data_IF_047169026687
#
_entry.id   IF_047169026687
#
_cell.length_a   1.000
_cell.length_b   1.000
_cell.length_c   1.000
_cell.angle_alpha   90.00
_cell.angle_beta   90.00
_cell.angle_gamma   90.00
#
_symmetry.space_group_name_H-M   'P 1'
#
loop_
_entity.id
_entity.type
_entity.pdbx_description
1 polymer ?
#
# COMPACT_ATOMS: atom_id res chain seq x y z
N UNK A 1 -16.25 -6.04 17.42
CA UNK A 1 -15.49 -5.06 17.16
C UNK A 1 -15.09 -4.93 15.74
N UNK A 2 -14.97 -3.69 15.07
CA UNK A 2 -14.67 -3.35 13.79
C UNK A 2 -13.43 -3.19 13.41
N UNK A 3 -12.56 -3.19 12.24
CA UNK A 3 -11.35 -3.09 11.92
C UNK A 3 -11.55 -3.07 9.92
N UNK A 4 -10.09 -2.38 9.84
CA UNK A 4 -10.23 -2.01 8.20
C UNK A 4 -9.58 -3.44 7.93
N UNK A 5 -9.49 -3.11 6.46
CA UNK A 5 -8.55 -4.17 5.83
C UNK A 5 -8.53 -4.15 4.74
N UNK A 6 -7.17 -4.33 3.64
CA UNK A 6 -6.83 -4.26 2.64
C UNK A 6 -7.01 -5.31 1.90
N UNK A 7 -7.17 -6.29 2.09
CA UNK A 7 -7.42 -7.42 1.33
C UNK A 7 -8.76 -8.31 1.44
N UNK A 8 -9.45 -8.49 0.32
CA UNK A 8 -10.27 -9.52 0.26
C UNK A 8 -10.33 -10.75 -0.05
N UNK A 9 -10.67 -11.68 0.51
CA UNK A 9 -10.84 -12.80 -0.03
C UNK A 9 -12.33 -13.43 -0.43
N UNK A 10 -12.59 -13.90 -1.72
CA UNK A 10 -13.81 -14.18 -2.21
C UNK A 10 -13.62 -16.04 -2.68
N UNK A 11 -14.93 -16.61 -2.57
CA UNK A 11 -14.36 -18.00 -2.10
C UNK A 11 -16.00 -18.51 -3.07
N UNK A 12 -15.77 -19.27 -4.20
CA UNK A 12 -17.05 -19.86 -4.80
C UNK A 12 -16.83 -21.63 -4.18
N UNK A 13 -17.97 -21.99 -3.82
CA UNK A 13 -17.62 -23.65 -3.14
C UNK A 13 -18.60 -24.52 -3.82
N UNK A 14 -18.58 -25.77 -3.59
CA UNK A 14 -19.11 -27.06 -4.61
C UNK A 14 -20.59 -26.99 -4.49
N UNK A 15 -20.82 -26.75 -3.24
CA UNK A 15 -22.58 -26.54 -3.18
C UNK A 15 -23.17 -25.22 -3.41
N UNK A 16 -22.69 -24.36 -4.34
CA UNK A 16 -22.82 -23.27 -4.89
C UNK A 16 -22.85 -21.73 -4.36
N UNK A 17 -21.94 -21.93 -2.67
CA UNK A 17 -22.00 -21.32 -1.76
C UNK A 17 -21.04 -20.04 -2.47
N UNK A 18 -20.99 -19.10 -2.15
CA UNK A 18 -19.88 -17.84 -2.19
C UNK A 18 -19.88 -17.09 -0.74
N UNK A 19 -18.60 -16.78 -0.20
CA UNK A 19 -18.17 -16.46 0.93
C UNK A 19 -17.00 -15.59 0.69
N UNK A 20 -17.10 -14.02 1.60
CA UNK A 20 -16.19 -13.18 1.49
C UNK A 20 -15.89 -13.07 2.29
N UNK A 21 -14.28 -13.29 2.76
CA UNK A 21 -13.29 -13.10 4.22
C UNK A 21 -12.35 -12.19 4.10
N UNK A 22 -11.65 -12.08 5.52
CA UNK A 22 -10.16 -11.42 5.53
C UNK A 22 -9.44 -12.66 5.03
N UNK A 23 -8.23 -12.31 4.36
CA UNK A 23 -7.65 -13.53 3.97
C UNK A 23 -7.02 -14.24 5.13
N UNK A 24 -7.03 -13.94 6.31
CA UNK A 24 -6.71 -14.69 7.67
C UNK A 24 -7.66 -14.92 8.34
N UNK A 25 -8.63 -15.21 7.97
CA UNK A 25 -10.29 -15.83 8.69
C UNK A 25 -9.58 -17.43 8.28
N UNK A 26 -9.64 -17.99 9.11
CA UNK A 26 -9.53 -19.39 9.32
C UNK A 26 -10.50 -20.55 9.36
N UNK A 27 -10.61 -21.73 8.45
CA UNK A 27 -11.64 -22.11 8.09
C UNK A 27 -10.77 -23.70 8.97
N UNK A 28 -12.02 -24.64 8.88
CA UNK A 28 -11.87 -25.67 9.46
C UNK A 28 -11.38 -26.79 7.88
N UNK A 29 -10.20 -26.96 8.23
CA UNK A 29 -10.00 -27.81 7.07
C UNK A 29 -9.12 -29.42 7.45
N UNK A 30 -9.45 -30.49 6.89
CA UNK A 30 -9.00 -31.79 7.42
C UNK A 30 -8.21 -31.79 8.79
N UNK A 31 -9.48 -31.28 9.68
CA UNK A 31 -9.18 -31.95 10.83
C UNK A 31 -7.95 -30.48 11.82
N UNK A 32 -7.40 -29.28 11.38
CA UNK A 32 -6.83 -28.69 11.24
C UNK A 32 -7.35 -27.01 11.11
N UNK A 33 -7.39 -25.92 11.92
CA UNK A 33 -8.19 -24.45 11.55
C UNK A 33 -6.50 -24.20 10.79
N UNK A 34 -6.92 -23.43 9.47
CA UNK A 34 -6.16 -22.92 8.51
C UNK A 34 -6.56 -21.86 7.96
N UNK A 35 -6.19 -20.52 7.74
CA UNK A 35 -6.06 -19.07 6.98
C UNK A 35 -6.68 -19.58 5.64
N UNK A 36 -7.66 -18.67 5.24
CA UNK A 36 -8.28 -18.91 3.56
C UNK A 36 -7.13 -18.90 3.41
N UNK A 37 -5.87 -17.99 3.15
CA UNK A 37 -5.01 -17.57 2.47
C UNK A 37 -3.94 -18.72 1.73
N UNK A 38 -4.58 -19.78 2.99
CA UNK A 38 -3.20 -20.57 2.37
C UNK A 38 -3.77 -22.05 2.55
N UNK A 39 -5.11 -21.93 1.70
CA UNK A 39 -6.06 -23.28 1.12
C UNK A 39 -5.97 -22.95 -0.27
N UNK A 40 -6.11 -23.89 -0.67
CA UNK A 40 -6.26 -23.51 -2.36
C UNK A 40 -7.40 -24.09 -3.37
N UNK A 41 -7.82 -23.91 -4.22
CA UNK A 41 -9.14 -24.79 -4.70
C UNK A 41 -8.83 -26.30 -4.86
N UNK A 42 -9.68 -26.81 -4.84
CA UNK A 42 -9.49 -28.34 -4.13
C UNK A 42 -9.57 -28.76 -2.92
N UNK A 43 -9.02 -27.71 -1.90
CA UNK A 43 -9.16 -28.11 -0.66
C UNK A 43 -10.48 -28.06 -0.36
N UNK A 44 -11.20 -28.69 1.25
CA UNK A 44 -12.11 -28.90 1.90
C UNK A 44 -12.09 -28.54 2.71
N UNK A 45 -13.40 -27.79 3.04
CA UNK A 45 -13.75 -27.16 4.34
C UNK A 45 -15.11 -27.76 5.06
N UNK A 46 -15.28 -28.27 6.58
CA UNK A 46 -16.31 -28.32 7.75
C UNK A 46 -17.86 -28.06 6.99
N UNK A 47 -18.48 -28.42 6.78
CA UNK A 47 -20.08 -27.99 6.86
C UNK A 47 -20.51 -28.86 8.65
N UNK A 48 -21.54 -28.21 9.09
CA UNK A 48 -22.43 -28.02 10.32
C UNK A 48 -22.93 -29.66 10.26
N UNK A 49 -23.15 -30.54 9.62
CA UNK A 49 -23.45 -31.81 9.43
C UNK A 49 -22.10 -32.77 9.61
N UNK A 50 -21.09 -32.18 10.09
CA UNK A 50 -19.91 -33.05 9.82
C UNK A 50 -19.83 -33.26 8.06
N UNK A 51 -20.30 -32.89 7.44
CA UNK A 51 -20.09 -33.30 5.60
C UNK A 51 -18.81 -32.07 5.48
N UNK A 52 -18.46 -32.22 3.90
CA UNK A 52 -17.28 -31.62 3.41
C UNK A 52 -17.98 -30.61 2.19
N UNK A 53 -17.39 -29.62 2.03
CA UNK A 53 -17.65 -28.85 0.69
C UNK A 53 -16.36 -28.21 0.25
N UNK A 54 -15.99 -28.58 -0.97
CA UNK A 54 -14.76 -27.82 -1.91
C UNK A 54 -14.74 -26.66 -2.34
N UNK A 55 -13.48 -26.45 -2.17
CA UNK A 55 -13.42 -24.72 -2.81
C UNK A 55 -13.44 -24.76 -4.07
N UNK A 56 -13.94 -24.41 -5.13
CA UNK A 56 -14.34 -23.96 -6.29
C UNK A 56 -13.35 -23.36 -6.75
N UNK A 57 -13.52 -22.42 -6.47
CA UNK A 57 -13.27 -20.79 -7.03
C UNK A 57 -12.28 -19.70 -5.80
N UNK A 58 -11.40 -19.23 -5.93
CA UNK A 58 -10.45 -18.23 -4.23
C UNK A 58 -9.52 -17.09 -5.13
N UNK A 59 -10.42 -16.03 -4.65
CA UNK A 59 -9.64 -14.63 -5.94
C UNK A 59 -9.44 -13.89 -4.35
N UNK A 60 -7.81 -13.68 -4.30
CA UNK A 60 -7.40 -12.29 -3.63
C UNK A 60 -7.45 -11.30 -3.58
N UNK A 61 -8.15 -10.39 -3.35
CA UNK A 61 -7.97 -8.80 -4.26
C UNK A 61 -7.64 -7.61 -3.14
N UNK A 62 -6.75 -7.08 -3.51
CA UNK A 62 -6.50 -5.48 -2.72
C UNK A 62 -8.03 -4.83 -2.72
N UNK A 63 -8.18 -4.59 -1.33
CA UNK A 63 -9.66 -4.02 -1.45
C UNK A 63 -9.55 -2.91 -0.32
N UNK A 64 -9.76 -1.65 0.16
CA UNK A 64 -10.13 -0.85 1.17
C UNK A 64 -11.70 -0.96 1.85
N UNK A 65 -11.54 -1.76 2.46
CA UNK A 65 -13.07 -1.76 3.41
C UNK A 65 -13.01 -2.50 4.88
N UNK A 66 -14.48 -1.67 5.85
CA UNK A 66 -14.15 -1.93 6.88
C UNK A 66 -14.91 -3.27 6.92
N UNK A 67 -14.83 -3.96 8.30
CA UNK A 67 -14.72 -5.27 8.89
C UNK A 67 -15.19 -5.57 9.83
N UNK A 68 -16.48 -6.18 10.34
CA UNK A 68 -17.00 -6.76 11.52
C UNK A 68 -16.59 -7.79 12.03
N UNK A 69 -16.12 -8.21 13.41
CA UNK A 69 -16.03 -9.15 14.25
C UNK A 69 -17.20 -9.27 14.95
N UNK A 70 -17.55 -10.71 15.01
CA UNK A 70 -18.55 -11.05 16.48
C UNK A 70 -17.73 -11.07 17.36
N UNK A 71 -18.01 -11.22 18.81
CA UNK A 71 -17.51 -11.35 19.94
C UNK A 71 -18.38 -12.90 20.44
N UNK A 72 -18.12 -14.17 20.57
CA UNK A 72 -18.60 -15.36 20.63
C UNK A 72 -18.33 -15.55 22.05
N UNK A 73 -18.98 -15.94 23.34
CA UNK A 73 -18.16 -16.27 24.84
C UNK A 73 -18.14 -17.86 24.36
N UNK A 74 -17.55 -18.82 25.21
CA UNK A 74 -16.32 -19.73 24.90
C UNK A 74 -15.99 -20.07 23.93
N UNK A 75 -16.71 -20.98 22.87
CA UNK A 75 -15.80 -21.60 21.99
C UNK A 75 -15.90 -20.37 20.22
N UNK A 76 -15.09 -19.85 20.23
CA UNK A 76 -14.35 -18.68 19.14
C UNK A 76 -15.30 -19.40 18.06
N UNK A 77 -16.10 -19.94 17.87
CA UNK A 77 -16.74 -20.61 16.21
C UNK A 77 -17.72 -20.44 15.95
N UNK A 78 -18.16 -20.63 14.60
CA UNK A 78 -19.61 -20.20 14.11
C UNK A 78 -20.05 -20.34 13.03
N UNK A 79 -20.78 -20.85 12.47
CA UNK A 79 -21.21 -21.19 11.03
C UNK A 79 -21.78 -20.03 10.64
N UNK A 80 -21.12 -19.85 9.30
CA UNK A 80 -21.39 -18.85 8.33
C UNK A 80 -22.29 -19.91 7.10
N UNK A 81 -23.26 -18.80 6.21
CA UNK A 81 -23.63 -19.57 5.12
C UNK A 81 -25.37 -20.51 5.32
N UNK A 82 -26.31 -20.73 4.58
CA UNK A 82 -27.06 -21.42 4.88
C UNK A 82 -26.89 -22.77 5.25
N UNK A 83 -26.14 -23.02 4.76
CA UNK A 83 -25.17 -24.16 4.81
C UNK A 83 -24.54 -24.50 5.90
N UNK A 84 -24.20 -23.87 6.61
CA UNK A 84 -23.13 -23.84 8.02
C UNK A 84 -21.71 -24.55 8.10
N UNK A 85 -21.19 -23.64 7.18
CA UNK A 85 -19.81 -23.63 6.94
C UNK A 85 -19.12 -22.79 8.63
N UNK A 86 -17.96 -23.73 8.75
CA UNK A 86 -17.85 -23.99 9.76
C UNK A 86 -16.16 -22.72 10.19
N UNK A 87 -16.52 -21.87 10.81
CA UNK A 87 -15.25 -21.08 10.90
C UNK A 87 -14.75 -20.69 12.32
N UNK A 88 -13.77 -20.29 12.27
CA UNK A 88 -13.36 -19.33 13.51
C UNK A 88 -12.78 -18.37 13.81
N UNK A 89 -13.49 -17.73 14.77
CA UNK A 89 -13.62 -15.86 15.41
C UNK A 89 -11.89 -15.81 16.36
N UNK A 90 -11.35 -17.03 16.30
CA UNK A 90 -10.27 -16.93 17.68
C UNK A 90 -9.29 -16.02 16.75
N UNK A 91 -9.44 -14.89 16.18
CA UNK A 91 -8.27 -14.28 15.84
C UNK A 91 -6.42 -14.80 16.80
N UNK A 92 -5.98 -16.09 16.51
CA UNK A 92 -4.88 -15.79 16.98
C UNK A 92 -4.23 -14.66 16.22
N UNK A 93 -4.15 -13.69 16.45
CA UNK A 93 -3.57 -12.39 16.17
C UNK A 93 -1.90 -12.58 15.40
N UNK A 94 -1.75 -12.81 14.44
CA UNK A 94 -0.42 -12.86 13.85
C UNK A 94 -0.28 -11.75 14.03
N UNK A 95 1.10 -11.36 14.14
CA UNK A 95 1.71 -9.90 14.66
C UNK A 95 1.97 -9.34 13.59
N UNK A 96 2.01 -9.83 12.86
CA UNK A 96 2.55 -9.18 11.26
C UNK A 96 1.33 -8.26 10.62
N UNK A 97 0.37 -8.64 10.84
CA UNK A 97 -1.03 -7.65 10.54
C UNK A 97 -1.38 -6.50 11.55
N UNK A 98 -1.01 -6.53 12.47
CA UNK A 98 -0.66 -5.44 13.33
C UNK A 98 0.48 -4.89 13.28
N UNK A 99 1.61 -5.28 12.78
CA UNK A 99 2.89 -4.31 12.72
C UNK A 99 2.74 -3.29 11.56
N UNK A 100 1.97 -4.15 10.29
CA UNK A 100 1.99 -3.16 9.07
C UNK A 100 0.64 -2.65 9.36
N UNK A 101 -0.02 -2.64 9.96
CA UNK A 101 -1.30 -1.53 10.46
C UNK A 101 -0.89 -0.69 11.25
N UNK A 102 -0.02 -1.01 12.29
CA UNK A 102 0.57 0.19 13.07
C UNK A 102 1.77 1.29 12.43
N UNK A 103 2.47 0.67 10.93
CA UNK A 103 3.08 0.95 9.69
C UNK A 103 2.35 2.30 9.35
N UNK A 104 1.73 1.47 8.62
CA UNK A 104 0.10 2.55 8.12
C UNK A 104 -0.28 3.67 8.71
N UNK A 105 -0.60 3.29 9.99
CA UNK A 105 -1.50 4.61 10.44
C UNK A 105 -0.26 5.79 11.26
N UNK A 106 0.84 5.06 11.52
CA UNK A 106 1.94 5.98 11.63
C UNK A 106 2.20 6.87 10.71
N UNK A 107 2.11 6.21 9.15
CA UNK A 107 2.22 7.18 8.23
C UNK A 107 1.42 8.16 7.69
N UNK A 108 0.28 7.75 7.96
CA UNK A 108 -1.44 8.52 7.80
C UNK A 108 -1.24 9.47 8.80
N UNK A 109 -0.97 9.72 10.14
CA UNK A 109 -0.67 10.51 10.96
C UNK A 109 0.03 11.44 10.89
N UNK A 110 1.39 11.16 9.92
CA UNK A 110 2.39 11.45 9.46
C UNK A 110 1.86 12.85 8.45
N UNK A 111 1.34 12.35 7.55
CA UNK A 111 1.22 12.71 5.90
C UNK A 111 -0.37 14.06 6.50
N UNK A 112 -0.85 13.44 7.75
CA UNK A 112 -2.12 14.50 8.06
C UNK A 112 -1.72 15.56 9.21
N UNK A 113 -0.29 15.30 9.66
CA UNK A 113 -0.16 16.55 10.43
C UNK A 113 0.69 17.80 9.96
N UNK A 114 1.36 17.27 8.64
CA UNK A 114 1.90 18.22 8.08
C UNK A 114 1.40 18.82 6.50
N UNK A 115 0.11 18.40 6.40
CA UNK A 115 -0.86 18.36 5.20
C UNK A 115 -2.65 17.94 6.26
N UNK A 116 -3.13 19.08 6.71
CA UNK A 116 -4.56 18.69 7.16
C UNK A 116 -5.71 18.91 6.15
N UNK A 117 -5.29 18.98 5.34
CA UNK A 117 -6.50 19.70 4.18
C UNK A 117 -5.70 18.83 3.05
N UNK A 118 -5.09 17.56 2.93
CA UNK A 118 -4.86 16.90 1.91
C UNK A 118 -6.00 15.77 1.59
N UNK A 119 -6.65 16.18 0.26
CA UNK A 119 -7.56 15.14 0.43
C UNK A 119 -7.62 13.62 0.48
N UNK A 120 -8.47 12.79 1.06
CA UNK A 120 -8.29 11.53 1.01
C UNK A 120 -7.62 10.82 -0.49
N UNK A 121 -7.84 11.04 -1.52
CA UNK A 121 -7.21 10.31 -2.55
C UNK A 121 -5.79 10.91 -2.82
N UNK A 122 -5.56 11.74 -2.30
CA UNK A 122 -4.02 12.23 -2.35
C UNK A 122 -3.46 11.70 -1.49
N UNK A 123 -3.60 11.22 -0.36
CA UNK A 123 -3.22 10.51 0.73
C UNK A 123 -3.26 8.78 0.51
N UNK A 124 -4.51 8.80 -0.15
CA UNK A 124 -4.01 7.14 -0.54
C UNK A 124 -2.93 6.98 -1.74
N UNK A 125 -2.54 7.59 -2.72
CA UNK A 125 -2.11 8.00 -3.72
C UNK A 125 -0.57 7.97 -2.84
N UNK A 126 -0.56 8.28 -1.64
CA UNK A 126 0.99 8.95 -1.19
C UNK A 126 1.53 7.63 -0.15
N UNK A 127 0.60 6.59 0.36
CA UNK A 127 0.75 5.95 0.83
C UNK A 127 0.75 4.37 0.60
N UNK A 128 -0.53 4.36 -0.90
CA UNK A 128 0.15 3.16 -2.01
C UNK A 128 1.42 3.43 -2.41
N UNK A 129 2.14 4.40 -2.11
CA UNK A 129 3.65 4.09 -2.72
C UNK A 129 5.02 3.66 -1.18
N UNK A 130 4.06 3.25 -0.44
CA UNK A 130 4.98 2.74 0.59
C UNK A 130 4.90 1.01 0.88
N UNK A 131 5.82 0.58 0.68
CA UNK A 131 5.90 -0.80 1.68
C UNK A 131 5.87 -1.29 3.12
N UNK A 132 4.62 -1.39 3.83
CA UNK A 132 4.54 -1.74 5.28
C UNK A 132 4.71 -2.74 5.71
N UNK A 133 5.39 -3.60 4.51
CA UNK A 133 6.38 -4.70 5.29
C UNK A 133 7.40 -4.51 5.89
N UNK A 134 7.97 -3.47 5.28
CA UNK A 134 9.43 -2.87 5.65
C UNK A 134 9.38 -2.07 7.02
N UNK A 135 10.17 -1.89 7.78
CA UNK A 135 9.86 -0.37 8.81
C UNK A 135 9.98 0.80 7.92
N UNK A 136 9.23 1.74 9.29
CA UNK A 136 8.84 3.26 8.62
C UNK A 136 9.21 3.78 10.19
N UNK A 137 9.96 5.30 9.68
CA UNK A 137 10.16 5.72 11.47
C UNK A 137 10.26 7.17 10.64
N UNK A 138 9.97 7.60 11.87
CA UNK A 138 9.79 9.36 11.50
C UNK A 138 11.21 9.61 12.21
N UNK A 139 12.00 10.14 11.37
CA UNK A 139 13.87 10.69 11.44
C UNK A 139 13.72 12.18 11.89
N UNK A 140 14.50 12.46 12.20
CA UNK A 140 14.75 14.50 12.73
C UNK A 140 16.56 14.52 11.76
N UNK A 141 15.94 15.24 11.00
CA UNK A 141 17.32 15.88 10.26
C UNK A 141 17.74 17.46 10.34
N UNK A 142 18.96 17.70 10.91
CA UNK A 142 19.96 18.85 11.06
C UNK A 142 19.78 19.87 9.97
N UNK A 143 19.62 21.12 10.39
CA UNK A 143 20.30 22.24 9.02
C UNK A 143 21.52 21.52 8.42
N UNK A 144 21.47 21.71 7.14
CA UNK A 144 22.57 21.23 6.61
C UNK A 144 22.59 19.92 6.57
N UNK A 145 22.50 18.81 6.51
CA UNK A 145 22.06 17.46 5.95
C UNK A 145 21.70 17.87 4.35
N UNK A 146 22.89 16.79 3.37
CA UNK A 146 22.83 16.48 2.46
C UNK A 146 21.81 15.41 2.07
N UNK A 147 20.55 15.37 1.18
CA UNK A 147 19.75 14.62 0.64
C UNK A 147 19.51 14.58 -0.59
N UNK A 148 19.14 13.77 -1.23
CA UNK A 148 19.31 13.51 -2.63
C UNK A 148 17.84 13.20 -2.73
N UNK A 149 17.29 14.02 -4.36
CA UNK A 149 15.52 14.08 -4.71
C UNK A 149 16.06 14.05 -6.21
N UNK A 150 15.18 13.36 -7.07
CA UNK A 150 14.90 13.19 -8.40
C UNK A 150 14.13 14.34 -8.74
N UNK A 151 14.45 14.73 -9.84
CA UNK A 151 13.84 16.06 -9.81
C UNK A 151 13.65 16.24 -11.43
N UNK A 152 12.21 16.94 -11.87
CA UNK A 152 12.30 17.60 -13.38
C UNK A 152 12.28 18.74 -13.82
N UNK A 153 12.56 19.25 -14.76
CA UNK A 153 11.98 20.69 -15.36
C UNK A 153 11.12 21.03 -16.08
N UNK A 154 10.40 22.20 -15.93
CA UNK A 154 9.50 22.14 -17.21
C UNK A 154 9.78 22.69 -18.18
N UNK A 155 9.31 23.55 -19.53
CA UNK A 155 9.98 24.38 -20.68
C UNK A 155 10.25 25.28 -20.77
N UNK A 156 10.91 25.86 -18.99
CA UNK A 156 10.72 26.87 -19.25
C UNK A 156 12.53 27.02 -18.64
N UNK A 157 12.74 25.44 -18.10
CA UNK A 157 13.59 25.58 -17.40
C UNK A 157 13.77 25.90 -15.77
N UNK A 158 12.28 25.93 -15.36
CA UNK A 158 12.23 25.80 -13.51
C UNK A 158 12.33 24.16 -13.16
N UNK A 159 13.21 24.19 -12.54
CA UNK A 159 13.59 23.02 -11.36
C UNK A 159 12.07 22.69 -10.67
N UNK A 160 11.42 21.31 -10.56
CA UNK A 160 10.12 21.08 -9.98
C UNK A 160 10.21 19.82 -9.12
N UNK A 161 11.00 20.74 -7.47
CA UNK A 161 11.53 19.42 -6.67
C UNK A 161 9.88 18.99 -6.10
N UNK A 162 9.85 17.80 -5.57
CA UNK A 162 9.22 17.34 -4.64
C UNK A 162 8.96 17.04 -3.33
N UNK A 163 8.30 16.22 -2.93
CA UNK A 163 8.65 15.45 -1.15
C UNK A 163 9.35 15.03 -0.99
N UNK A 164 10.05 14.38 -1.86
CA UNK A 164 10.49 12.72 -1.64
C UNK A 164 11.98 12.96 -1.86
N UNK A 165 12.68 12.33 -0.81
CA UNK A 165 14.12 12.70 -1.09
C UNK A 165 15.13 10.79 -0.67
N UNK A 166 15.98 10.70 -0.91
CA UNK A 166 16.86 9.51 -0.64
C UNK A 166 17.79 9.84 -0.21
N UNK A 167 18.18 9.09 1.51
CA UNK A 167 19.66 9.33 1.92
C UNK A 167 21.06 8.59 0.85
N UNK A 168 20.30 7.42 0.44
CA UNK A 168 20.95 6.55 -0.89
C UNK A 168 21.50 7.07 -1.86
N UNK A 169 22.89 7.10 -1.92
CA UNK A 169 22.72 7.50 -3.70
C UNK A 169 22.94 6.40 -4.55
N UNK A 170 23.03 5.48 -4.27
CA UNK A 170 22.73 4.30 -5.16
C UNK A 170 21.09 3.97 -5.38
N UNK A 171 20.23 4.58 -4.95
CA UNK A 171 18.69 4.33 -5.31
C UNK A 171 18.51 4.89 -6.26
N UNK A 172 18.18 4.18 -7.59
CA UNK A 172 17.40 4.15 -8.79
C UNK A 172 16.35 4.83 -8.78
N UNK A 173 15.73 5.70 -9.81
CA UNK A 173 14.55 6.27 -9.96
C UNK A 173 13.43 5.14 -9.66
N UNK A 174 13.77 4.29 -10.35
CA UNK A 174 12.57 2.86 -10.56
C UNK A 174 12.93 2.29 -8.89
N UNK A 175 13.68 2.61 -8.34
CA UNK A 175 13.66 1.98 -6.88
C UNK A 175 12.96 2.91 -6.05
N UNK A 176 13.02 3.94 -6.43
CA UNK A 176 11.89 5.28 -5.58
C UNK A 176 10.66 4.90 -6.15
N UNK A 177 9.91 4.66 -7.07
CA UNK A 177 8.78 3.90 -6.96
C UNK A 177 8.36 5.41 -8.53
N UNK A 178 9.58 5.70 -9.56
CA UNK A 178 9.38 6.78 -9.97
C UNK A 178 9.91 6.73 -11.30
N UNK A 179 9.59 6.84 -12.76
CA UNK A 179 9.86 6.78 -14.06
C UNK A 179 11.21 7.52 -14.12
N UNK A 180 12.11 6.63 -14.48
CA UNK A 180 13.33 7.02 -14.92
C UNK A 180 13.14 8.49 -15.98
N UNK A 181 11.58 8.60 -17.01
CA UNK A 181 11.56 9.60 -17.94
C UNK A 181 10.36 10.38 -17.70
N UNK A 182 9.86 11.41 -17.92
CA UNK A 182 8.77 12.25 -17.81
C UNK A 182 8.55 12.88 -19.37
N UNK A 183 6.80 13.67 -19.45
CA UNK A 183 6.69 14.32 -20.22
C UNK A 183 6.75 15.89 -19.70
N UNK A 184 7.59 16.82 -20.29
CA UNK A 184 7.87 18.09 -19.88
C UNK A 184 6.65 18.59 -19.63
N UNK A 185 6.17 19.06 -18.73
CA UNK A 185 5.35 20.09 -18.25
C UNK A 185 5.58 21.62 -18.53
N UNK A 186 4.31 22.71 -19.26
CA UNK A 186 4.55 24.12 -19.19
C UNK A 186 4.42 24.63 -17.59
N UNK A 187 4.74 25.79 -17.07
CA UNK A 187 4.84 26.62 -16.06
C UNK A 187 2.96 25.94 -15.25
N UNK A 188 2.07 25.84 -16.18
CA UNK A 188 0.59 25.82 -15.66
C UNK A 188 0.22 24.27 -15.80
N UNK A 189 1.25 23.02 -15.55
CA UNK A 189 1.18 21.81 -15.07
C UNK A 189 0.29 21.15 -16.42
N UNK A 190 0.36 21.77 -17.78
CA UNK A 190 0.16 20.86 -18.81
C UNK A 190 1.48 19.62 -19.74
N UNK A 191 1.23 19.05 -19.69
CA UNK A 191 2.32 18.21 -20.48
C UNK A 191 2.38 18.09 -21.77
N UNK A 192 3.53 18.05 -22.01
CA UNK A 192 3.97 18.29 -23.67
C UNK A 192 3.99 17.25 -24.02
N UNK A 193 4.40 16.75 -25.54
CA UNK A 193 4.75 15.51 -26.02
C UNK A 193 6.59 15.21 -25.37
N UNK A 194 7.25 16.44 -25.38
CA UNK A 194 8.61 16.10 -24.66
C UNK A 194 9.06 15.36 -23.95
N UNK A 195 9.86 14.69 -23.77
CA UNK A 195 10.30 13.81 -22.82
C UNK A 195 11.87 13.91 -22.72
N UNK A 196 11.67 14.04 -21.21
CA UNK A 196 13.40 14.38 -20.83
C UNK A 196 13.46 13.03 -19.66
N UNK A 197 14.65 13.04 -19.01
CA UNK A 197 15.20 11.84 -18.24
C UNK A 197 15.30 12.82 -16.71
N UNK A 198 14.41 12.19 -15.96
CA UNK A 198 14.39 12.94 -14.66
C UNK A 198 16.23 12.83 -13.88
N UNK A 199 16.73 13.86 -13.25
CA UNK A 199 17.62 14.37 -12.60
C UNK A 199 17.77 14.24 -11.17
N UNK A 200 19.13 13.67 -10.63
CA UNK A 200 19.41 13.37 -9.44
C UNK A 200 20.31 14.72 -9.07
N UNK A 201 19.41 15.38 -8.10
CA UNK A 201 20.07 16.37 -7.36
C UNK A 201 20.14 16.30 -5.82
N UNK A 202 20.81 17.09 -5.11
CA UNK A 202 21.49 17.37 -3.71
C UNK A 202 20.98 17.87 -3.46
N UNK A 203 20.11 18.14 -2.12
CA UNK A 203 19.48 19.10 -1.74
C UNK A 203 19.94 19.01 -0.17
N UNK A 204 20.45 20.76 -0.08
CA UNK A 204 21.12 20.66 1.63
C UNK A 204 19.37 21.50 2.13
N UNK A 205 19.44 20.95 3.14
CA UNK A 205 18.20 21.10 4.25
C UNK A 205 18.43 22.25 5.02
N UNK A 206 17.19 23.41 4.71
CA UNK A 206 17.99 25.13 5.07
C UNK A 206 17.43 25.28 6.73
N UNK A 207 16.71 24.08 7.24
CA UNK A 207 16.35 24.21 8.74
C UNK A 207 16.37 22.97 9.33
N UNK A 208 16.38 22.27 10.31
CA UNK A 208 15.91 20.94 10.98
C UNK A 208 14.57 20.86 10.95
N UNK A 209 14.15 19.64 10.23
CA UNK A 209 12.88 19.32 9.93
C UNK A 209 12.65 17.40 10.31
N UNK A 210 11.75 17.42 10.27
CA UNK A 210 10.75 15.74 10.32
C UNK A 210 10.75 15.12 9.14
N UNK A 211 11.56 14.19 8.79
CA UNK A 211 11.35 13.18 7.73
C UNK A 211 10.43 12.29 8.05
N UNK A 212 9.96 11.24 7.50
CA UNK A 212 9.07 10.37 7.41
C UNK A 212 10.03 9.07 6.34
N UNK A 213 10.91 8.59 7.04
CA UNK A 213 11.52 7.56 6.23
C UNK A 213 11.21 5.86 6.47
N UNK A 214 11.02 5.16 4.68
CA UNK A 214 10.26 4.34 4.57
C UNK A 214 11.09 3.12 3.27
N UNK A 215 10.34 2.34 2.72
CA UNK A 215 10.68 1.36 1.73
C UNK A 215 9.72 1.48 0.66
N UNK A 216 10.24 2.53 -0.57
CA UNK A 216 9.21 2.32 -1.79
C UNK A 216 8.53 1.17 -1.79
N UNK A 217 7.26 1.11 -2.33
CA UNK A 217 6.76 -0.01 -2.75
C UNK A 217 6.79 -0.76 -4.22
N UNK A 218 6.61 -1.53 -4.83
CA UNK A 218 6.59 -1.27 -6.13
C UNK A 218 5.05 -0.58 -6.78
N UNK A 219 5.16 0.13 -7.63
CA UNK A 219 3.81 0.77 -8.20
C UNK A 219 4.27 1.02 -9.71
N UNK A 220 3.23 0.85 -10.28
CA UNK A 220 3.11 1.98 -11.65
C UNK A 220 3.15 3.85 -11.56
N UNK A 221 3.88 4.13 -11.94
CA UNK A 221 3.72 5.42 -12.02
C UNK A 221 2.87 5.70 -13.40
N UNK A 222 2.18 6.18 -12.67
CA UNK A 222 0.62 6.67 -13.78
C UNK A 222 0.60 8.44 -13.75
N UNK A 223 1.63 9.14 -13.43
CA UNK A 223 1.70 10.57 -13.53
C UNK A 223 2.99 10.97 -14.16
N UNK A 224 3.84 10.55 -14.76
CA UNK A 224 5.18 11.22 -15.28
C UNK A 224 4.91 10.81 -16.84
N UNK A 225 4.61 9.72 -17.59
CA UNK A 225 4.49 9.63 -18.84
C UNK A 225 2.77 9.77 -19.56
N UNK A 226 2.63 10.17 -20.83
CA UNK A 226 1.40 10.29 -21.62
C UNK A 226 2.19 9.83 -22.71
N UNK A 227 0.95 8.99 -23.24
CA UNK A 227 0.96 8.64 -24.80
C UNK A 227 1.04 9.59 -26.12
N UNK A 228 0.66 9.44 -27.13
CA UNK A 228 0.80 10.69 -28.23
C UNK A 228 -0.63 11.01 -28.13
N UNK A 229 -1.48 10.75 -27.23
CA UNK A 229 -2.99 10.88 -27.62
C UNK A 229 -3.03 11.78 -26.36
N UNK A 230 -2.12 12.29 -25.51
CA UNK A 230 -1.53 12.78 -24.22
C UNK A 230 -2.46 11.69 -23.34
N UNK A 231 -3.02 10.52 -23.42
CA UNK A 231 -3.72 9.64 -21.94
C UNK A 231 -1.91 9.18 -21.01
N UNK A 232 -2.75 9.11 -19.95
CA UNK A 232 -1.71 8.49 -19.25
C UNK A 232 -1.19 6.95 -19.58
N UNK A 233 0.29 7.33 -19.60
CA UNK A 233 1.07 5.80 -19.81
C UNK A 233 1.57 5.64 -18.59
N UNK A 234 1.34 4.49 -18.00
CA UNK A 234 2.01 3.91 -16.58
C UNK A 234 3.12 3.21 -17.29
N UNK A 235 3.87 3.47 -15.73
CA UNK A 235 5.73 2.86 -16.02
C UNK A 235 5.64 1.77 -14.96
N UNK A 236 5.98 1.29 -15.02
CA UNK A 236 5.86 -0.11 -14.02
C UNK A 236 7.78 0.20 -13.30
N UNK A 237 7.46 -0.09 -12.00
CA UNK A 237 8.42 0.75 -11.07
C UNK A 237 9.13 -0.22 -9.90
N UNK A 238 10.25 -0.89 -9.98
CA UNK A 238 10.40 -2.08 -8.78
C UNK A 238 10.18 -1.64 -7.65
N UNK A 239 10.50 -0.36 -6.94
CA UNK A 239 10.32 -0.06 -5.71
C UNK A 239 11.53 -0.92 -5.01
N UNK A 240 11.74 -0.81 -3.52
CA UNK A 240 12.36 -1.15 -2.66
C UNK A 240 13.65 -0.31 -2.10
N UNK A 241 13.47 0.94 -2.90
CA UNK A 241 14.77 2.03 -2.44
C UNK A 241 13.73 2.97 -1.21
N UNK A 242 14.98 2.53 -0.65
CA UNK A 242 14.69 3.86 1.01
C UNK A 242 14.60 5.31 0.29
N UNK A 243 13.54 5.67 0.46
CA UNK A 243 12.93 6.98 0.43
C UNK A 243 12.32 7.78 1.78
N UNK A 244 12.37 9.05 1.90
CA UNK A 244 12.22 10.36 2.85
C UNK A 244 11.13 11.14 2.38
N UNK A 245 10.06 10.71 2.96
CA UNK A 245 9.07 12.33 2.87
C UNK A 245 9.17 13.38 3.57
N UNK A 246 9.52 14.49 3.34
CA UNK A 246 9.73 15.91 4.01
C UNK A 246 8.71 16.70 2.82
N UNK A 247 7.87 17.24 4.41
CA UNK A 247 7.04 18.02 3.44
C UNK A 247 7.70 19.93 3.56
N UNK A 248 7.90 20.22 2.13
CA UNK A 248 8.02 21.69 2.02
C UNK A 248 7.10 22.24 3.26
N UNK A 249 6.16 22.29 3.84
CA UNK A 249 5.85 23.32 4.67
C UNK A 249 6.59 23.48 5.90
N UNK A 250 7.98 22.63 6.06
CA UNK A 250 9.16 22.85 6.72
C UNK A 250 10.08 23.98 6.85
N UNK A 251 10.16 23.73 5.17
CA UNK A 251 11.19 24.88 4.95
C UNK A 251 10.88 26.05 4.60
N UNK A 252 11.54 26.87 6.03
CA UNK A 252 11.27 28.41 6.43
C UNK A 252 12.12 29.31 5.70
#
# INVERSE_FOLDING_TARGET
>A
MRRMTRRMCALELSNGSTIEVTPEHRFFCNGVWTPIEELNVNDTLQLKDNSIVVIDNKIIFPTFVEVYNLEIEDNENYYVTEEGVLVHNGCRHEEINDIEEQRYLKAKEFYQKYNPEMSPDALESHLSGIDFSKPVEVVKYSEGTELMQYTKVNTEGTVLRGDYYTDNPACTSSQLGISDKYNVSTPDRIKTQEVRQVTKDTVTLPNDVEGFKSTSAEIDDTWSRIDSDGKGLPIHTEGGGSQIYIPKSQFK
#
